data_IF_419236249554
#
_entry.id   IF_419236249554
#
_cell.length_a   1.000
_cell.length_b   1.000
_cell.length_c   1.000
_cell.angle_alpha   90.00
_cell.angle_beta   90.00
_cell.angle_gamma   90.00
#
_symmetry.space_group_name_H-M   'P 1'
#
loop_
_entity.id
_entity.type
_entity.pdbx_description
1 polymer ?
#
# COMPACT_ATOMS: atom_id res chain seq x y z
N UNK A 1 -0.40 12.10 71.09
CA UNK A 1 -0.85 13.03 69.75
C UNK A 1 0.23 13.20 68.60
N UNK A 2 -0.19 11.88 68.02
CA UNK A 2 0.97 11.65 66.48
C UNK A 2 0.77 12.37 65.25
N UNK A 3 0.95 13.34 65.30
CA UNK A 3 1.13 14.56 64.04
C UNK A 3 1.40 13.22 62.57
N UNK A 4 0.62 13.10 61.43
CA UNK A 4 0.63 11.95 60.82
C UNK A 4 1.49 12.99 59.68
N UNK A 5 2.95 12.85 59.31
CA UNK A 5 3.69 12.96 58.12
C UNK A 5 2.85 12.56 56.58
N UNK A 6 2.37 13.77 56.02
CA UNK A 6 1.83 13.85 54.52
C UNK A 6 3.18 13.34 53.53
N UNK A 7 3.24 11.89 53.45
CA UNK A 7 4.66 11.93 52.55
C UNK A 7 3.59 12.24 51.02
N UNK A 8 4.34 13.82 50.34
CA UNK A 8 3.96 14.23 49.13
C UNK A 8 4.96 12.98 48.06
N UNK A 9 4.62 11.90 47.74
CA UNK A 9 5.46 11.80 46.40
C UNK A 9 6.17 12.80 45.67
N UNK A 10 7.44 13.43 45.52
CA UNK A 10 7.92 13.61 44.43
C UNK A 10 7.62 13.16 43.25
N UNK A 11 6.91 13.11 42.50
CA UNK A 11 7.10 12.58 41.04
C UNK A 11 8.59 12.82 40.41
N UNK A 12 9.79 11.93 39.71
CA UNK A 12 10.36 12.48 39.51
C UNK A 12 10.44 13.29 38.12
N UNK A 13 11.39 14.34 38.00
CA UNK A 13 11.33 15.40 36.58
C UNK A 13 11.49 14.72 35.51
N UNK A 14 11.40 13.36 35.27
CA UNK A 14 12.02 12.11 34.11
C UNK A 14 10.63 11.81 33.46
N UNK A 15 8.99 12.39 33.86
CA UNK A 15 8.05 11.70 33.74
C UNK A 15 7.29 12.71 33.15
N UNK A 16 7.45 14.12 33.02
CA UNK A 16 6.93 15.37 32.48
C UNK A 16 7.53 15.98 30.70
N UNK A 17 7.30 14.46 30.00
CA UNK A 17 7.68 14.87 28.54
C UNK A 17 5.74 15.20 28.20
N UNK A 18 5.70 16.57 27.68
CA UNK A 18 3.90 16.73 27.10
C UNK A 18 3.68 15.26 25.95
N UNK A 19 4.39 14.77 25.61
CA UNK A 19 4.29 13.63 24.36
C UNK A 19 3.94 12.13 24.74
N UNK A 20 3.99 11.69 25.80
CA UNK A 20 3.51 10.62 26.42
C UNK A 20 1.73 10.38 26.78
N UNK A 21 1.10 10.87 25.65
CA UNK A 21 -0.50 10.66 25.30
C UNK A 21 0.17 10.22 23.48
N UNK A 22 -0.34 9.11 23.64
CA UNK A 22 -1.88 9.17 22.11
C UNK A 22 -0.79 9.31 21.04
N UNK A 23 0.58 9.60 21.10
CA UNK A 23 1.17 9.46 19.70
C UNK A 23 0.68 8.42 18.55
N UNK A 24 -0.39 8.17 17.66
CA UNK A 24 -0.80 7.86 16.57
C UNK A 24 0.58 7.81 15.79
N UNK A 25 1.14 6.88 15.19
CA UNK A 25 2.72 6.57 14.92
C UNK A 25 2.55 7.12 13.29
N UNK A 26 3.04 8.17 13.50
CA UNK A 26 2.90 9.15 12.02
C UNK A 26 2.47 7.99 11.16
N UNK A 27 3.54 7.33 10.76
CA UNK A 27 4.10 6.39 9.98
C UNK A 27 2.47 5.35 9.30
N UNK A 28 1.51 5.65 10.75
CA UNK A 28 0.52 4.65 10.06
C UNK A 28 -0.83 5.78 9.62
N UNK A 29 -0.63 7.28 9.97
CA UNK A 29 -1.50 8.19 9.36
C UNK A 29 -1.29 8.44 8.08
N UNK A 30 0.01 8.53 7.72
CA UNK A 30 0.48 8.40 6.25
C UNK A 30 0.14 7.01 5.01
N UNK A 31 0.29 6.29 5.59
CA UNK A 31 -0.54 5.05 4.91
C UNK A 31 -1.81 5.19 4.49
N UNK A 32 -2.26 5.96 5.26
CA UNK A 32 -3.86 5.78 5.15
C UNK A 32 -4.23 7.06 3.88
N UNK A 33 -3.77 8.16 4.45
CA UNK A 33 -3.84 8.81 3.18
C UNK A 33 -4.03 9.02 1.79
N UNK A 34 -5.39 9.23 0.86
CA UNK A 34 -5.03 9.92 -0.45
C UNK A 34 -3.95 9.93 -0.87
N UNK A 35 -3.03 9.70 -1.83
CA UNK A 35 -1.68 10.09 -2.37
C UNK A 35 -1.77 10.93 -3.42
N UNK A 36 -1.27 12.20 -3.23
CA UNK A 36 -1.34 12.81 -3.83
C UNK A 36 -1.14 13.36 -5.72
N UNK A 37 -1.05 13.49 -6.51
CA UNK A 37 -0.53 13.64 -7.85
C UNK A 37 -0.15 15.08 -8.36
N UNK A 38 0.09 15.82 -7.18
CA UNK A 38 1.28 16.99 -7.44
C UNK A 38 2.57 16.30 -6.96
N UNK A 39 3.21 17.07 -7.95
CA UNK A 39 5.01 17.06 -7.53
C UNK A 39 5.94 17.08 -6.22
N UNK A 40 5.46 18.72 -5.72
CA UNK A 40 5.58 19.08 -4.94
C UNK A 40 5.18 18.77 -3.48
N UNK A 41 3.31 18.09 -3.42
CA UNK A 41 3.48 17.61 -2.55
C UNK A 41 3.86 16.02 -2.54
N UNK A 42 4.14 15.32 -3.28
CA UNK A 42 4.81 13.92 -3.66
C UNK A 42 5.91 14.00 -3.27
N UNK A 43 6.45 14.90 -3.68
CA UNK A 43 8.14 14.88 -2.90
C UNK A 43 8.37 15.55 -1.25
N UNK A 44 7.18 16.19 -0.57
CA UNK A 44 7.20 16.28 0.31
C UNK A 44 6.65 15.02 1.31
N UNK A 45 5.74 14.09 1.02
CA UNK A 45 5.47 13.11 1.65
C UNK A 45 6.44 11.87 1.09
N UNK A 46 7.77 11.78 0.01
CA UNK A 46 8.70 11.00 -0.04
C UNK A 46 9.41 11.37 1.25
N UNK A 47 9.82 12.29 1.32
CA UNK A 47 10.62 13.04 1.86
C UNK A 47 10.67 12.86 4.06
N UNK A 48 8.88 13.41 4.26
CA UNK A 48 8.80 12.60 5.50
C UNK A 48 8.71 10.75 5.86
N UNK A 49 7.71 10.33 4.42
CA UNK A 49 7.81 8.61 4.80
C UNK A 49 9.65 8.74 5.13
N UNK A 50 10.63 8.75 4.23
CA UNK A 50 12.16 8.77 4.43
C UNK A 50 12.74 8.64 5.88
N UNK A 51 12.04 10.23 6.33
CA UNK A 51 12.30 9.91 8.03
C UNK A 51 12.01 8.67 8.22
N UNK A 52 10.70 7.79 8.47
CA UNK A 52 10.56 7.13 9.53
C UNK A 52 11.32 5.98 9.00
N UNK A 53 11.75 5.39 9.82
CA UNK A 53 13.11 3.88 9.69
C UNK A 53 12.33 2.81 9.44
N UNK A 54 10.93 2.75 9.93
CA UNK A 54 10.14 1.37 9.87
C UNK A 54 8.84 1.59 8.33
N UNK A 55 8.97 0.60 7.50
CA UNK A 55 7.73 0.19 6.94
C UNK A 55 7.55 1.22 6.18
N UNK A 56 7.74 1.75 5.23
CA UNK A 56 7.73 2.56 4.07
C UNK A 56 8.21 2.69 2.68
N UNK A 57 8.26 0.96 2.49
CA UNK A 57 8.99 0.52 1.08
C UNK A 57 7.67 0.97 -0.18
N UNK A 58 6.44 0.02 0.41
CA UNK A 58 5.34 -0.17 -0.38
C UNK A 58 5.17 1.74 -0.58
N UNK A 59 5.10 2.51 0.84
CA UNK A 59 4.32 3.91 0.18
C UNK A 59 5.20 4.77 -0.52
N UNK A 60 6.63 4.88 -0.20
CA UNK A 60 7.65 5.66 -1.34
C UNK A 60 7.34 4.81 -2.49
N UNK A 61 7.35 3.83 -2.80
CA UNK A 61 7.43 3.01 -3.93
C UNK A 61 6.35 3.59 -5.15
N UNK A 62 5.18 3.62 -4.34
CA UNK A 62 3.58 4.20 -4.66
C UNK A 62 3.95 5.35 -5.00
N UNK A 63 4.22 6.50 -4.34
CA UNK A 63 4.72 7.96 -4.54
C UNK A 63 5.85 8.07 -5.96
N UNK A 64 6.81 7.34 -5.64
CA UNK A 64 8.06 7.60 -6.88
C UNK A 64 7.28 6.69 -8.23
N UNK A 65 6.16 6.00 -8.26
CA UNK A 65 5.22 5.55 -9.20
C UNK A 65 4.79 6.49 -10.13
N UNK A 66 3.84 6.81 -8.98
CA UNK A 66 3.08 7.98 -9.48
C UNK A 66 3.82 9.61 -9.95
N UNK A 67 4.66 10.00 -9.59
CA UNK A 67 5.70 10.82 -9.76
C UNK A 67 6.33 10.53 -11.26
N UNK A 68 6.94 9.05 -11.21
CA UNK A 68 7.37 8.87 -12.40
C UNK A 68 6.15 9.34 -14.07
N UNK A 69 5.50 8.48 -13.48
CA UNK A 69 4.48 8.91 -14.85
C UNK A 69 3.91 10.05 -14.86
N UNK A 70 4.08 10.97 -14.14
CA UNK A 70 3.86 12.27 -14.46
C UNK A 70 4.81 13.15 -14.79
N UNK A 71 5.65 12.45 -15.38
CA UNK A 71 6.94 13.17 -15.85
C UNK A 71 7.22 12.44 -17.29
N UNK A 72 7.56 13.68 -17.94
CA UNK A 72 7.95 13.57 -19.76
C UNK A 72 9.07 12.90 -20.26
N UNK A 73 10.28 13.39 -19.31
CA UNK A 73 11.81 12.71 -19.66
C UNK A 73 12.40 12.12 -18.83
N UNK A 74 13.91 11.70 -19.16
CA UNK A 74 15.24 11.19 -18.08
C UNK A 74 15.32 12.99 -16.91
N UNK A 75 15.59 13.44 -17.66
CA UNK A 75 16.37 15.04 -17.10
C UNK A 75 15.21 15.48 -15.60
N UNK A 76 13.81 15.65 -16.16
CA UNK A 76 12.54 15.92 -14.87
C UNK A 76 13.26 15.12 -14.20
N UNK A 77 12.86 13.52 -14.29
CA UNK A 77 13.17 12.72 -13.46
C UNK A 77 14.35 12.32 -12.18
N UNK A 78 15.62 13.09 -13.06
CA UNK A 78 16.63 13.58 -11.69
C UNK A 78 16.29 14.69 -11.26
N UNK A 79 15.96 15.39 -11.73
CA UNK A 79 15.92 16.43 -10.88
C UNK A 79 15.12 16.40 -10.06
N UNK A 80 13.88 15.84 -9.67
CA UNK A 80 12.47 14.98 -8.58
C UNK A 80 13.62 14.06 -8.12
N UNK A 81 14.25 13.25 -8.23
CA UNK A 81 15.02 12.75 -7.60
C UNK A 81 16.03 13.06 -6.73
N UNK A 82 16.88 14.26 -7.07
CA UNK A 82 17.80 15.19 -6.34
C UNK A 82 17.04 16.25 -5.46
N UNK A 83 15.50 16.22 -5.80
CA UNK A 83 14.67 16.86 -4.46
C UNK A 83 14.12 16.10 -3.40
N UNK A 84 14.10 14.66 -3.80
CA UNK A 84 13.96 14.05 -2.70
C UNK A 84 15.44 13.54 -1.75
N UNK A 85 15.78 13.65 -2.22
CA UNK A 85 17.43 13.06 -2.25
C UNK A 85 17.62 11.44 -2.39
N UNK A 86 17.32 10.87 -3.57
CA UNK A 86 16.82 9.48 -3.94
C UNK A 86 18.21 9.24 -4.81
N UNK A 87 19.17 8.62 -4.98
CA UNK A 87 19.55 8.04 -5.96
C UNK A 87 18.44 7.40 -6.98
N UNK A 88 18.71 7.05 -8.44
CA UNK A 88 18.46 6.45 -9.44
C UNK A 88 17.90 4.95 -8.99
N UNK A 89 19.52 4.65 -8.69
CA UNK A 89 19.37 2.70 -8.07
C UNK A 89 18.35 2.98 -6.95
N UNK A 90 18.06 3.41 -6.21
CA UNK A 90 17.24 3.59 -4.65
C UNK A 90 16.24 3.51 -4.94
N UNK A 91 15.39 4.40 -5.95
CA UNK A 91 14.31 4.72 -6.36
C UNK A 91 13.44 3.89 -7.02
N UNK A 92 14.41 3.41 -8.08
CA UNK A 92 14.39 2.04 -9.06
C UNK A 92 13.64 0.85 -8.08
N UNK A 93 14.53 0.64 -6.49
CA UNK A 93 14.88 -0.22 -6.00
C UNK A 93 13.21 -0.67 -5.40
N UNK A 94 12.46 0.77 -4.85
CA UNK A 94 11.50 1.39 -4.31
C UNK A 94 10.35 0.87 -4.96
N UNK A 95 10.29 1.41 -6.50
CA UNK A 95 9.27 1.26 -7.56
C UNK A 95 9.05 -0.31 -7.84
N UNK A 96 9.87 -0.70 -8.06
CA UNK A 96 10.03 -2.33 -7.96
C UNK A 96 9.75 -2.88 -6.64
N UNK A 97 9.83 -2.55 -5.53
CA UNK A 97 9.08 -3.62 -4.56
C UNK A 97 7.71 -3.40 -4.57
N UNK A 98 7.41 -2.01 -4.80
CA UNK A 98 6.11 -1.77 -4.55
C UNK A 98 5.34 -2.44 -6.12
N UNK A 99 5.61 -2.75 -7.32
CA UNK A 99 5.23 -3.07 -8.21
C UNK A 99 4.79 -4.50 -8.53
N UNK A 100 6.00 -5.06 -7.55
CA UNK A 100 6.27 -6.46 -7.32
C UNK A 100 5.45 -7.16 -6.51
N UNK A 101 5.41 -6.94 -5.41
CA UNK A 101 4.84 -6.60 -4.02
C UNK A 101 3.87 -6.60 -2.87
N UNK A 102 3.09 -5.44 -4.05
CA UNK A 102 2.17 -4.44 -3.24
C UNK A 102 0.55 -5.78 -3.03
N UNK A 103 0.53 -6.78 -3.71
CA UNK A 103 -0.42 -7.69 -2.99
C UNK A 103 -0.44 -8.13 -2.07
N UNK A 104 0.58 -8.17 -1.26
CA UNK A 104 1.25 -9.02 0.03
C UNK A 104 1.65 -7.46 0.98
N UNK A 105 1.11 -6.70 0.64
CA UNK A 105 2.20 -5.55 1.38
C UNK A 105 1.43 -5.70 2.64
N UNK A 106 0.32 -6.06 3.33
CA UNK A 106 -0.12 -6.40 4.51
C UNK A 106 0.91 -7.88 5.29
N UNK A 107 0.80 -8.19 4.76
CA UNK A 107 1.61 -9.82 5.21
C UNK A 107 3.15 -9.20 5.27
N UNK A 108 3.43 -8.45 3.91
CA UNK A 108 4.97 -7.77 4.62
C UNK A 108 5.25 -6.50 5.24
N UNK A 109 3.78 -6.38 5.87
CA UNK A 109 4.58 -4.64 6.83
C UNK A 109 5.92 -5.04 8.00
N UNK A 110 5.33 -6.20 8.68
CA UNK A 110 6.49 -6.28 9.58
C UNK A 110 7.69 -6.29 9.29
N UNK A 111 7.92 -6.79 7.87
CA UNK A 111 9.73 -7.03 7.21
C UNK A 111 10.30 -5.94 7.37
N UNK A 112 11.81 -6.11 7.83
CA UNK A 112 12.69 -4.87 7.73
C UNK A 112 12.81 -5.15 6.04
N UNK A 113 13.38 -3.37 5.43
CA UNK A 113 12.98 -3.26 4.31
C UNK A 113 14.42 -3.70 3.64
N UNK A 114 15.43 -4.31 4.07
CA UNK A 114 16.48 -5.11 3.37
C UNK A 114 16.07 -6.84 3.02
N UNK A 115 15.25 -7.16 3.48
CA UNK A 115 14.07 -8.05 3.06
C UNK A 115 13.07 -7.61 2.26
N UNK A 116 12.20 -6.86 1.96
CA UNK A 116 11.43 -6.53 0.98
C UNK A 116 12.45 -6.30 -0.51
N UNK A 117 13.46 -5.92 -0.13
CA UNK A 117 14.31 -5.44 -1.51
C UNK A 117 15.50 -6.91 -2.05
N UNK A 118 15.56 -8.24 -1.04
CA UNK A 118 15.75 -9.23 -1.60
C UNK A 118 14.40 -10.28 -2.93
N UNK A 119 13.34 -9.92 -1.70
CA UNK A 119 12.24 -10.99 -2.59
C UNK A 119 11.68 -10.32 -3.61
N UNK A 120 11.74 -8.61 -4.11
CA UNK A 120 11.37 -8.29 -5.39
C UNK A 120 12.60 -9.20 -6.58
N UNK A 121 13.30 -10.20 -5.95
CA UNK A 121 14.40 -10.23 -7.24
C UNK A 121 14.21 -12.01 -7.09
N UNK A 122 13.30 -12.93 -6.43
CA UNK A 122 12.91 -14.35 -6.37
C UNK A 122 11.86 -14.58 -7.39
N UNK A 123 12.06 -15.66 -8.22
CA UNK A 123 11.07 -15.92 -9.18
C UNK A 123 9.85 -16.31 -9.00
N UNK A 124 9.25 -16.64 -7.90
CA UNK A 124 7.71 -16.93 -7.55
C UNK A 124 7.69 -16.25 -5.59
N UNK A 125 7.65 -14.76 -5.97
CA UNK A 125 7.52 -13.67 -4.40
C UNK A 125 6.25 -14.59 -3.44
N UNK A 126 5.44 -14.99 -4.58
CA UNK A 126 3.95 -15.27 -3.92
C UNK A 126 3.96 -16.70 -3.27
N UNK A 127 4.69 -17.25 -3.60
CA UNK A 127 5.01 -18.53 -2.65
C UNK A 127 5.82 -18.55 -1.77
N UNK A 128 6.92 -17.34 -1.67
CA UNK A 128 8.09 -17.19 -0.53
C UNK A 128 6.98 -16.32 0.87
N UNK A 129 5.87 -15.64 0.28
CA UNK A 129 5.12 -14.61 1.41
C UNK A 129 4.09 -15.62 1.48
N UNK A 130 3.75 -16.78 0.85
CA UNK A 130 1.93 -18.01 1.71
C UNK A 130 2.94 -19.04 2.43
N UNK A 131 4.19 -19.65 1.47
CA UNK A 131 4.39 -20.61 2.13
C UNK A 131 6.03 -20.58 2.98
N UNK A 132 6.46 -19.54 2.67
CA UNK A 132 7.78 -19.47 2.94
C UNK A 132 8.73 -20.05 2.28
N UNK A 133 10.29 -19.43 2.98
CA UNK A 133 11.57 -19.90 2.32
C UNK A 133 11.58 -21.34 2.32
N UNK A 134 11.53 -21.66 0.77
CA UNK A 134 12.37 -23.30 1.05
C UNK A 134 13.94 -23.47 1.51
N UNK A 135 14.40 -24.18 2.27
CA UNK A 135 15.22 -24.84 3.34
C UNK A 135 15.32 -26.62 3.25
N UNK A 136 16.45 -26.89 3.10
CA UNK A 136 16.91 -28.32 2.69
C UNK A 136 16.07 -29.38 4.04
N UNK A 137 15.09 -28.85 4.87
CA UNK A 137 14.12 -29.46 5.98
C UNK A 137 12.83 -29.01 5.98
N UNK A 138 12.40 -28.33 4.47
CA UNK A 138 11.23 -27.71 4.23
C UNK A 138 10.93 -26.35 3.97
N UNK A 139 10.15 -25.73 5.10
CA UNK A 139 9.73 -24.14 4.83
C UNK A 139 10.16 -23.69 6.25
N UNK A 140 11.01 -22.68 6.01
CA UNK A 140 11.14 -21.26 7.04
C UNK A 140 10.39 -20.12 6.84
N UNK A 141 9.86 -19.81 7.57
CA UNK A 141 8.94 -18.43 7.73
C UNK A 141 10.20 -17.00 7.31
N UNK A 142 9.44 -16.22 6.30
CA UNK A 142 9.71 -15.20 5.72
C UNK A 142 10.61 -13.95 6.74
N UNK A 143 9.75 -14.23 7.68
CA UNK A 143 10.30 -13.21 9.35
C UNK A 143 11.67 -13.94 9.55
N UNK A 144 11.77 -15.46 9.96
CA UNK A 144 12.82 -15.91 10.95
C UNK A 144 14.05 -16.04 9.72
N UNK A 145 13.66 -16.22 8.20
CA UNK A 145 14.40 -15.92 6.95
C UNK A 145 15.60 -14.77 7.03
N UNK A 146 17.11 -15.06 6.89
CA UNK A 146 18.12 -13.76 6.75
C UNK A 146 17.80 -13.38 5.45
N UNK A 147 18.41 -12.15 5.38
CA UNK A 147 19.05 -11.61 3.69
C UNK A 147 19.80 -12.54 3.15
N UNK A 148 20.87 -13.22 3.62
CA UNK A 148 21.54 -13.88 3.14
C UNK A 148 20.86 -15.43 2.49
N UNK A 149 19.75 -15.86 2.97
CA UNK A 149 19.20 -16.93 2.77
C UNK A 149 17.81 -16.59 1.56
N UNK A 150 16.96 -15.58 1.91
CA UNK A 150 16.79 -15.04 0.86
C UNK A 150 17.65 -14.76 -0.50
N UNK A 151 18.59 -14.16 -0.58
CA UNK A 151 19.67 -13.97 -1.60
C UNK A 151 19.80 -14.94 -2.13
N UNK A 152 20.04 -16.67 -1.78
CA UNK A 152 20.38 -17.59 -2.09
C UNK A 152 19.32 -18.15 -2.61
N UNK A 153 18.38 -17.81 -2.63
CA UNK A 153 17.09 -18.55 -3.69
C UNK A 153 16.33 -17.59 -4.80
N UNK A 154 17.30 -15.96 -4.61
CA UNK A 154 17.30 -15.31 -6.08
C UNK A 154 17.25 -16.18 -7.62
N UNK A 155 16.63 -15.77 -8.43
CA UNK A 155 16.81 -16.27 -9.67
C UNK A 155 18.61 -15.93 -10.36
N UNK A 156 19.45 -17.00 -10.42
CA UNK A 156 20.56 -16.72 -11.57
C UNK A 156 20.74 -15.62 -12.43
N UNK A 157 19.55 -15.81 -13.09
CA UNK A 157 19.45 -15.28 -14.33
C UNK A 157 18.98 -13.76 -14.25
N UNK A 158 20.72 -12.72 -14.28
CA UNK A 158 20.27 -11.70 -14.91
C UNK A 158 20.02 -11.18 -15.68
N UNK A 159 18.99 -11.13 -16.28
CA UNK A 159 18.02 -10.75 -17.33
C UNK A 159 16.78 -11.12 -17.00
N UNK A 160 15.57 -10.62 -16.18
CA UNK A 160 14.75 -10.80 -16.29
C UNK A 160 14.12 -9.72 -16.18
N UNK A 161 13.59 -9.47 -17.52
CA UNK A 161 12.84 -8.64 -18.00
C UNK A 161 11.18 -8.83 -17.09
N UNK A 162 10.86 -8.20 -16.40
CA UNK A 162 10.19 -8.47 -15.17
C UNK A 162 8.82 -8.02 -16.23
N UNK A 163 8.24 -9.57 -16.88
CA UNK A 163 6.65 -9.07 -17.10
C UNK A 163 5.98 -8.37 -16.27
N UNK A 164 5.87 -6.65 -16.26
CA UNK A 164 4.83 -6.45 -16.16
C UNK A 164 3.60 -7.40 -15.63
N UNK A 165 3.29 -7.65 -14.10
CA UNK A 165 2.03 -8.11 -13.83
C UNK A 165 1.37 -7.82 -15.15
N UNK A 166 0.62 -8.42 -16.10
CA UNK A 166 -0.46 -8.20 -17.53
C UNK A 166 -1.84 -7.92 -16.36
N UNK A 167 -1.80 -7.02 -16.05
CA UNK A 167 -2.97 -6.16 -16.26
C UNK A 167 -3.86 -6.48 -17.00
N UNK A 168 -4.40 -7.78 -16.82
CA UNK A 168 -5.83 -8.14 -18.23
C UNK A 168 -5.95 -6.63 -18.52
N UNK A 169 -5.79 -6.06 -19.58
CA UNK A 169 -6.46 -5.34 -20.47
C UNK A 169 -7.93 -5.68 -20.91
N UNK A 170 -8.38 -4.93 -18.98
CA UNK A 170 -9.92 -4.37 -19.14
C UNK A 170 -9.33 -3.30 -19.56
N UNK A 171 -9.67 -3.22 -21.25
CA UNK A 171 -9.79 -1.44 -21.36
C UNK A 171 -10.85 -0.90 -21.21
N UNK A 172 -10.00 -0.10 -20.00
CA UNK A 172 -10.23 1.33 -19.36
C UNK A 172 -10.72 2.27 -20.04
N UNK A 173 -11.68 1.79 -21.04
CA UNK A 173 -12.32 2.88 -21.35
C UNK A 173 -12.73 3.98 -20.90
N UNK A 174 -11.97 4.30 -19.94
CA UNK A 174 -12.38 5.83 -19.19
C UNK A 174 -11.80 6.70 -20.31
N UNK A 175 -12.69 7.05 -21.37
CA UNK A 175 -13.10 8.19 -22.22
C UNK A 175 -13.34 9.40 -21.01
N UNK A 176 -11.96 9.84 -21.17
CA UNK A 176 -12.19 11.23 -20.59
C UNK A 176 -13.72 11.89 -20.90
N UNK A 177 -14.69 12.04 -20.56
CA UNK A 177 -15.17 12.25 -21.04
C UNK A 177 -15.85 13.38 -20.14
N UNK A 178 -15.27 14.67 -20.12
CA UNK A 178 -16.53 15.52 -19.21
C UNK A 178 -17.49 14.94 -18.97
N UNK A 179 -17.57 14.89 -17.59
CA UNK A 179 -18.79 14.57 -17.33
C UNK A 179 -20.06 15.49 -17.67
N UNK A 180 -20.97 14.77 -18.50
CA UNK A 180 -22.41 16.03 -19.01
C UNK A 180 -22.02 17.04 -17.69
N UNK A 181 -22.80 17.98 -17.57
CA UNK A 181 -22.96 18.79 -16.89
C UNK A 181 -24.25 18.54 -16.07
N UNK A 182 -24.93 17.79 -16.74
CA UNK A 182 -26.68 17.89 -16.95
C UNK A 182 -26.27 16.39 -15.88
N UNK A 183 -25.43 15.56 -16.25
CA UNK A 183 -24.99 14.28 -14.59
C UNK A 183 -24.65 14.37 -13.66
N UNK A 184 -23.70 15.55 -13.35
CA UNK A 184 -23.08 16.17 -12.12
C UNK A 184 -24.40 16.83 -11.63
N UNK A 185 -25.08 17.92 -12.11
CA UNK A 185 -26.36 18.58 -11.36
C UNK A 185 -27.66 17.29 -11.32
N UNK A 186 -27.91 16.18 -11.89
CA UNK A 186 -28.45 14.96 -10.95
C UNK A 186 -28.07 14.37 -10.16
N UNK A 187 -27.12 13.93 -10.13
CA UNK A 187 -26.14 13.30 -8.92
C UNK A 187 -26.04 14.22 -7.43
N UNK A 188 -25.84 15.96 -7.59
CA UNK A 188 -25.75 16.54 -6.83
C UNK A 188 -27.23 17.19 -6.13
N UNK A 189 -28.66 16.96 -6.73
CA UNK A 189 -29.87 16.90 -6.46
C UNK A 189 -30.33 15.53 -5.94
N UNK A 190 -29.44 14.53 -6.21
CA UNK A 190 -30.08 13.01 -5.93
C UNK A 190 -29.82 12.93 -4.29
N UNK A 191 -27.74 13.41 -4.10
CA UNK A 191 -27.25 13.48 -2.60
C UNK A 191 -28.52 14.41 -2.28
N UNK A 192 -28.09 16.08 -2.61
CA UNK A 192 -29.34 16.80 -1.30
C UNK A 192 -30.70 16.24 -1.48
N UNK A 193 -31.36 15.75 -2.18
CA UNK A 193 -32.78 15.02 -1.60
C UNK A 193 -32.84 13.60 -0.56
N UNK A 194 -31.61 12.98 -0.72
CA UNK A 194 -31.22 12.38 0.87
C UNK A 194 -30.92 12.92 1.84
N UNK A 195 -30.24 14.14 1.63
CA UNK A 195 -29.71 14.72 2.96
C UNK A 195 -28.43 14.69 3.07
N UNK A 196 -27.22 13.75 2.06
CA UNK A 196 -26.01 13.33 2.05
C UNK A 196 -25.16 13.91 1.49
N UNK A 197 -24.05 14.18 1.28
CA UNK A 197 -22.75 14.35 0.86
C UNK A 197 -22.90 13.60 -0.81
N UNK A 198 -22.09 14.58 -1.26
CA UNK A 198 -22.09 13.67 -2.94
C UNK A 198 -21.03 12.49 -2.47
N UNK A 199 -19.98 12.56 -1.77
CA UNK A 199 -19.17 11.93 -1.72
C UNK A 199 -19.94 10.17 -0.63
N UNK A 200 -20.90 10.57 0.20
CA UNK A 200 -21.95 9.38 1.01
C UNK A 200 -22.81 8.68 0.45
N UNK A 201 -23.60 9.50 -0.90
CA UNK A 201 -24.52 9.25 -1.84
C UNK A 201 -23.89 8.22 -2.76
N UNK A 202 -22.53 8.64 -2.73
CA UNK A 202 -21.63 7.81 -4.49
C UNK A 202 -21.20 6.85 -3.46
N UNK A 203 -20.97 6.77 -2.19
CA UNK A 203 -20.39 5.42 -1.43
C UNK A 203 -21.64 4.59 -1.38
N UNK A 204 -22.73 4.76 -1.03
CA UNK A 204 -23.92 4.25 -0.91
C UNK A 204 -24.20 3.31 -2.24
N UNK A 205 -24.28 3.96 -3.34
CA UNK A 205 -24.62 3.33 -4.66
C UNK A 205 -23.79 2.53 -5.11
N UNK A 206 -22.67 2.63 -4.28
CA UNK A 206 -20.89 1.22 -4.71
C UNK A 206 -21.33 0.42 -3.62
N UNK A 207 -21.77 0.53 -2.60
CA UNK A 207 -22.22 -0.46 -1.48
C UNK A 207 -23.32 -1.29 -2.32
N UNK A 208 -24.33 -0.66 -2.46
CA UNK A 208 -25.58 -1.05 -3.08
C UNK A 208 -25.40 -2.36 -4.32
N UNK A 209 -24.61 -1.80 -5.07
CA UNK A 209 -24.13 -2.59 -6.22
C UNK A 209 -23.71 -3.24 -6.28
N UNK A 210 -22.38 -3.58 -5.21
CA UNK A 210 -21.56 -4.64 -5.04
C UNK A 210 -22.45 -5.40 -3.88
N UNK A 211 -23.16 -5.05 -3.15
CA UNK A 211 -24.15 -6.13 -2.60
C UNK A 211 -25.08 -7.09 -3.44
N UNK A 212 -25.79 -6.36 -4.33
CA UNK A 212 -26.06 -6.73 -5.17
C UNK A 212 -25.85 -7.55 -6.48
N UNK A 213 -24.21 -7.64 -6.71
CA UNK A 213 -23.63 -8.45 -7.68
C UNK A 213 -23.40 -9.46 -6.81
N UNK A 214 -22.86 -9.57 -5.56
CA UNK A 214 -22.49 -10.74 -5.03
C UNK A 214 -23.84 -11.73 -4.58
N UNK A 215 -25.18 -10.89 -4.70
CA UNK A 215 -26.20 -11.71 -4.63
C UNK A 215 -26.85 -12.70 -5.43
N UNK A 216 -26.59 -12.02 -6.92
CA UNK A 216 -26.63 -12.57 -7.80
C UNK A 216 -25.30 -13.55 -8.65
N UNK A 217 -24.71 -13.40 -7.95
CA UNK A 217 -23.86 -14.51 -8.62
C UNK A 217 -23.82 -15.91 -7.31
N UNK A 218 -24.35 -15.58 -6.05
CA UNK A 218 -24.58 -16.62 -5.19
C UNK A 218 -26.23 -17.63 -5.38
N UNK A 219 -27.20 -16.85 -6.22
CA UNK A 219 -27.97 -17.37 -6.78
C UNK A 219 -27.83 -18.40 -8.39
N UNK A 220 -26.87 -18.66 -8.90
CA UNK A 220 -26.24 -19.14 -10.09
C UNK A 220 -25.17 -20.11 -9.95
N UNK A 221 -25.17 -20.41 -8.38
CA UNK A 221 -23.87 -21.76 -7.83
C UNK A 221 -25.14 -22.50 -7.84
N UNK A 222 -26.61 -22.80 -7.48
CA UNK A 222 -27.17 -24.13 -6.95
C UNK A 222 -27.85 -24.65 -8.16
N UNK A 223 -27.67 -24.05 -9.36
CA UNK A 223 -28.05 -24.96 -10.84
C UNK A 223 -27.19 -26.18 -11.20
N UNK A 224 -26.36 -26.07 -10.85
CA UNK A 224 -25.05 -27.07 -11.59
C UNK A 224 -24.85 -28.83 -11.34
N UNK A 225 -25.86 -29.30 -9.96
CA UNK A 225 -25.48 -30.29 -9.56
C UNK A 225 -26.92 -31.17 -9.60
N UNK A 226 -27.01 -31.62 -11.15
CA UNK A 226 -27.95 -32.91 -10.85
C UNK A 226 -28.59 -32.60 -12.56
N UNK A 227 -28.03 -33.42 -13.77
CA UNK A 227 -28.10 -34.38 -14.86
C UNK A 227 -27.25 -35.13 -15.14
N UNK A 228 -26.76 -36.06 -14.76
CA UNK A 228 -25.92 -37.14 -15.63
C UNK A 228 -26.01 -38.21 -14.51
N UNK A 229 -26.99 -38.77 -15.18
CA UNK A 229 -26.89 -40.24 -15.20
C UNK A 229 -28.66 -41.00 -14.99
N UNK A 230 -28.10 -40.96 -16.40
CA UNK A 230 -29.36 -42.32 -17.19
C UNK A 230 -29.33 -42.42 -18.71
#
# INVERSE_FOLDING_TARGET
MKARNKQIHKVKPQEQHPYRSGLIDIGSVVQKLPVSRDLENLAVEIKELAKVQTISVFEIGKRLSIARSEMHDKQEWRNFLDVVSFSNSLASRYVKAYDTLQPFEESLSTLPASKIFELMYVEDPEDFVLHGLPVEDGRKPIEQATVREIRANRSSTSGVKVRAFRQKEVASTVVSARVPTETSERIQMMASAKGLSISEYLSNIIEDTISRDIVENDQNTDRLEGEEEQ
#
